data_IF_293939774898
#
_entry.id   IF_293939774898
#
_cell.length_a   1.000
_cell.length_b   1.000
_cell.length_c   1.000
_cell.angle_alpha   90.00
_cell.angle_beta   90.00
_cell.angle_gamma   90.00
#
_symmetry.space_group_name_H-M   'P 1'
#
loop_
_entity.id
_entity.type
_entity.pdbx_description
1 polymer ?
#
# COMPACT_ATOMS: atom_id res chain seq x y z
N UNK A 1 -25.52 -15.09 -36.21
CA UNK A 1 -24.21 -14.56 -34.62
C UNK A 1 -23.55 -15.40 -33.82
N UNK A 2 -22.21 -14.93 -34.15
CA UNK A 2 -21.36 -15.65 -33.43
C UNK A 2 -21.66 -15.65 -32.07
N UNK A 3 -21.82 -16.36 -31.18
CA UNK A 3 -21.83 -16.83 -29.81
C UNK A 3 -20.09 -16.34 -29.59
N UNK A 4 -20.70 -15.65 -28.65
CA UNK A 4 -19.22 -14.96 -27.81
C UNK A 4 -19.30 -16.14 -27.04
N UNK A 5 -17.81 -16.69 -26.76
CA UNK A 5 -17.62 -17.77 -25.45
C UNK A 5 -17.20 -16.85 -24.40
N UNK A 6 -17.54 -16.77 -23.64
CA UNK A 6 -16.99 -16.07 -22.27
C UNK A 6 -15.48 -17.46 -21.69
N UNK A 7 -15.15 -16.60 -21.87
CA UNK A 7 -13.76 -17.76 -21.12
C UNK A 7 -13.66 -17.26 -19.72
N UNK A 8 -13.39 -18.43 -19.12
CA UNK A 8 -13.24 -18.43 -17.97
C UNK A 8 -12.18 -17.41 -17.29
N UNK A 9 -12.35 -16.54 -16.52
CA UNK A 9 -11.40 -15.50 -16.10
C UNK A 9 -10.46 -16.06 -15.16
N UNK A 10 -9.07 -16.58 -15.98
CA UNK A 10 -8.06 -17.19 -15.14
C UNK A 10 -8.06 -16.47 -14.30
N UNK A 11 -7.84 -17.03 -12.75
CA UNK A 11 -7.25 -16.61 -11.85
C UNK A 11 -6.07 -16.31 -11.36
N UNK A 12 -5.73 -15.04 -12.08
CA UNK A 12 -3.98 -14.10 -11.73
C UNK A 12 -4.32 -14.35 -10.21
N UNK A 13 -3.01 -15.21 -10.02
CA UNK A 13 -2.29 -15.03 -8.86
C UNK A 13 -1.49 -13.87 -8.63
N UNK A 14 -2.34 -13.11 -7.74
CA UNK A 14 -0.87 -11.20 -8.01
C UNK A 14 0.12 -11.56 -7.42
N UNK A 15 1.18 -11.03 -8.23
CA UNK A 15 2.49 -11.39 -7.98
C UNK A 15 2.60 -10.74 -7.13
N UNK A 16 3.78 -11.64 -6.32
CA UNK A 16 4.34 -10.97 -4.88
C UNK A 16 5.49 -10.07 -5.17
N UNK A 17 5.59 -8.78 -4.20
CA UNK A 17 6.54 -7.91 -4.40
C UNK A 17 8.27 -8.08 -4.88
N UNK A 18 8.89 -9.92 -4.27
CA UNK A 18 9.47 -10.59 -4.26
C UNK A 18 10.22 -10.05 -5.86
N UNK A 19 9.41 -10.39 -6.76
CA UNK A 19 9.84 -10.69 -8.07
C UNK A 19 9.85 -9.11 -9.05
N UNK A 20 9.56 -7.76 -8.38
CA UNK A 20 9.94 -6.52 -8.60
C UNK A 20 11.22 -5.93 -7.85
N UNK A 21 11.57 -6.74 -7.01
CA UNK A 21 12.59 -6.31 -6.26
C UNK A 21 14.33 -6.25 -7.50
N UNK A 22 13.95 -7.20 -8.19
CA UNK A 22 15.20 -7.49 -9.00
C UNK A 22 14.77 -6.02 -10.05
N UNK A 23 14.28 -5.98 -11.08
CA UNK A 23 13.90 -5.05 -11.96
C UNK A 23 13.69 -3.38 -11.02
N UNK A 24 13.53 -3.54 -9.70
CA UNK A 24 12.95 -1.83 -8.90
C UNK A 24 14.34 -2.05 -7.93
N UNK A 25 15.35 -2.14 -7.65
CA UNK A 25 16.09 -1.86 -6.52
C UNK A 25 15.66 -1.05 -5.61
N UNK A 26 14.78 0.08 -6.10
CA UNK A 26 14.47 0.69 -4.43
C UNK A 26 13.48 0.29 -3.51
N UNK A 27 12.83 -0.27 -4.38
CA UNK A 27 11.71 -1.47 -3.50
C UNK A 27 12.46 -2.13 -2.67
N UNK A 28 13.37 -2.38 -2.09
CA UNK A 28 14.35 -2.79 -1.16
C UNK A 28 14.68 -2.17 -0.11
N UNK A 29 14.48 -0.73 -0.53
CA UNK A 29 14.81 0.49 0.63
C UNK A 29 13.55 0.66 1.16
N UNK A 30 12.03 0.28 0.77
CA UNK A 30 11.10 0.78 1.36
C UNK A 30 10.69 -0.81 2.25
N UNK A 31 9.75 -0.54 3.26
CA UNK A 31 9.04 -1.07 4.29
C UNK A 31 8.45 -2.15 3.83
N UNK A 32 8.68 -3.34 3.42
CA UNK A 32 7.35 -4.38 3.00
C UNK A 32 6.01 -4.60 3.28
N UNK A 33 5.46 -4.04 4.60
CA UNK A 33 4.50 -4.04 5.07
C UNK A 33 3.75 -2.36 4.31
N UNK A 34 4.40 -1.31 4.00
CA UNK A 34 4.26 -0.61 2.67
C UNK A 34 3.52 -0.51 1.69
N UNK A 35 4.27 -1.74 1.20
CA UNK A 35 4.43 -1.88 -0.15
C UNK A 35 3.14 -2.96 -0.26
N UNK A 36 2.53 -3.90 0.73
CA UNK A 36 2.01 -4.63 1.02
C UNK A 36 0.16 -3.65 0.80
N UNK A 37 0.56 -2.79 1.97
CA UNK A 37 -0.86 -1.73 1.90
C UNK A 37 -1.03 -1.09 0.40
N UNK A 38 0.15 -0.17 0.13
CA UNK A 38 -0.18 -0.08 -1.55
C UNK A 38 -0.43 -0.86 -2.64
N UNK A 39 -0.36 -2.17 -2.33
CA UNK A 39 -0.73 -3.26 -3.30
C UNK A 39 -2.35 -2.81 -3.04
N UNK A 40 -3.01 -3.90 -1.32
CA UNK A 40 -4.32 -3.44 -1.25
C UNK A 40 -5.16 -2.07 -1.40
N UNK A 41 -4.62 -1.14 -1.69
CA UNK A 41 -5.47 -0.14 -1.58
C UNK A 41 -5.31 0.29 -3.06
N UNK A 42 -4.68 -0.18 -4.43
CA UNK A 42 -4.33 -0.24 -5.58
C UNK A 42 -5.88 -1.09 -6.19
N UNK A 43 -5.98 -2.49 -5.20
CA UNK A 43 -6.87 -3.54 -5.74
C UNK A 43 -7.98 -3.27 -5.38
N UNK A 44 -8.20 -2.54 -4.31
CA UNK A 44 -9.84 -1.68 -3.42
C UNK A 44 -10.04 -0.81 -4.88
N UNK A 45 -9.20 0.00 -5.34
CA UNK A 45 -9.62 1.29 -5.82
C UNK A 45 -9.80 0.68 -7.55
N UNK A 46 -8.83 -0.60 -7.96
CA UNK A 46 -9.65 -0.66 -9.28
C UNK A 46 -11.06 -1.67 -8.88
N UNK A 47 -11.20 -2.27 -8.32
CA UNK A 47 -12.35 -3.22 -7.79
C UNK A 47 -13.30 -2.26 -7.98
N UNK A 48 -13.22 -0.90 -7.23
CA UNK A 48 -14.32 0.31 -7.08
C UNK A 48 -14.99 0.61 -8.49
N UNK A 49 -13.71 1.44 -8.87
CA UNK A 49 -13.59 1.76 -10.46
C UNK A 49 -14.49 0.39 -11.85
N UNK A 50 -13.99 -0.11 -11.18
CA UNK A 50 -15.15 -1.14 -12.50
C UNK A 50 -16.12 -1.33 -11.64
N UNK A 51 -16.76 -1.38 -10.52
CA UNK A 51 -18.17 -1.46 -10.01
C UNK A 51 -19.03 -0.44 -9.82
N UNK A 52 -18.41 0.77 -9.88
CA UNK A 52 -19.58 2.17 -10.00
C UNK A 52 -19.10 2.96 -11.04
N UNK A 53 -19.85 3.56 -11.85
CA UNK A 53 -19.09 4.15 -12.75
C UNK A 53 -19.17 5.85 -11.89
N UNK A 54 -19.99 5.78 -10.84
CA UNK A 54 -19.96 7.58 -10.01
C UNK A 54 -18.59 7.22 -9.32
N UNK A 55 -17.71 6.49 -9.12
CA UNK A 55 -16.35 6.44 -8.40
C UNK A 55 -15.10 7.01 -9.21
N UNK A 56 -15.60 7.41 -10.44
CA UNK A 56 -14.39 7.49 -10.99
C UNK A 56 -13.09 7.18 -10.80
N UNK A 57 -11.79 7.74 -11.67
CA UNK A 57 -10.89 7.41 -11.66
C UNK A 57 -9.87 7.73 -10.29
N UNK A 58 -9.15 6.96 -9.88
CA UNK A 58 -8.89 7.16 -8.58
C UNK A 58 -7.51 8.43 -8.87
N UNK A 59 -7.62 9.18 -8.30
CA UNK A 59 -6.54 10.23 -7.82
C UNK A 59 -5.13 10.17 -7.33
N UNK A 60 -3.80 9.43 -7.80
CA UNK A 60 -2.70 9.84 -7.13
C UNK A 60 -2.31 10.70 -6.35
N UNK A 61 -1.87 10.53 -4.82
CA UNK A 61 -1.11 11.35 -4.22
C UNK A 61 0.08 12.58 -4.43
N UNK A 62 -0.69 13.46 -4.93
CA UNK A 62 0.40 14.71 -5.28
C UNK A 62 1.43 14.77 -3.73
N UNK A 63 2.99 14.94 -4.48
CA UNK A 63 4.30 14.68 -3.52
C UNK A 63 3.94 16.39 -3.16
N UNK A 64 3.13 17.40 -3.55
CA UNK A 64 2.87 18.52 -3.07
C UNK A 64 2.05 19.07 -1.95
N UNK A 65 1.54 17.87 -1.73
CA UNK A 65 0.19 17.98 -0.48
C UNK A 65 0.88 17.95 0.72
N UNK A 66 0.48 19.10 1.56
CA UNK A 66 1.74 19.60 2.69
C UNK A 66 1.15 18.09 3.99
N UNK A 67 0.31 17.98 3.80
CA UNK A 67 -0.18 16.69 4.46
C UNK A 67 0.10 15.32 4.38
N UNK A 68 1.11 14.56 4.44
CA UNK A 68 1.55 13.08 4.10
C UNK A 68 1.12 12.43 5.19
N UNK A 69 0.88 11.22 4.71
CA UNK A 69 0.31 10.43 5.64
C UNK A 69 0.33 8.68 5.12
N UNK A 70 0.69 7.67 6.29
CA UNK A 70 0.59 6.62 5.42
C UNK A 70 0.08 5.57 6.69
N UNK A 71 -0.26 4.36 6.39
CA UNK A 71 -0.47 3.14 7.14
C UNK A 71 0.23 2.22 7.25
N UNK A 72 0.13 1.64 8.38
CA UNK A 72 1.34 0.49 8.80
C UNK A 72 0.72 -0.40 9.70
N UNK A 73 1.09 -1.80 9.82
CA UNK A 73 0.68 -2.28 10.42
C UNK A 73 1.39 -2.90 11.46
N UNK A 74 1.65 -2.72 12.69
CA UNK A 74 2.04 -3.83 14.05
C UNK A 74 2.49 -5.29 13.66
N UNK A 75 3.18 -5.75 13.43
CA UNK A 75 2.98 -6.98 13.71
C UNK A 75 4.84 -7.20 14.53
N UNK A 76 4.42 -8.28 15.62
CA UNK A 76 5.21 -8.07 16.71
C UNK A 76 5.83 -7.67 16.81
N UNK A 77 5.71 -6.58 17.27
CA UNK A 77 6.26 -5.14 18.01
C UNK A 77 7.43 -4.58 17.15
N UNK A 78 7.35 -4.30 15.65
CA UNK A 78 7.99 -3.98 14.57
C UNK A 78 7.75 -2.25 15.29
N UNK A 79 6.81 -1.79 15.56
CA UNK A 79 6.49 -0.70 15.76
C UNK A 79 5.94 -0.31 17.13
N UNK A 80 6.66 0.44 17.68
CA UNK A 80 6.37 0.89 19.26
C UNK A 80 6.23 2.52 19.60
N UNK A 81 5.76 2.36 20.28
CA UNK A 81 6.05 3.92 20.90
C UNK A 81 6.74 4.19 21.76
N UNK A 82 7.72 5.14 22.24
CA UNK A 82 8.16 5.44 23.44
C UNK A 82 7.72 6.91 23.88
N UNK A 83 7.74 6.30 25.62
CA UNK A 83 7.51 7.75 26.22
C UNK A 83 6.06 8.62 25.91
N UNK A 84 5.17 7.62 24.96
CA UNK A 84 4.00 8.65 24.22
C UNK A 84 4.47 9.88 23.73
N UNK A 85 5.53 10.04 23.07
CA UNK A 85 6.24 11.04 22.10
C UNK A 85 6.85 10.85 21.25
N UNK A 86 7.58 9.45 20.80
CA UNK A 86 8.09 9.08 20.09
C UNK A 86 7.45 7.52 19.41
N UNK A 87 7.67 7.33 18.03
CA UNK A 87 7.35 6.32 17.52
C UNK A 87 8.74 5.69 16.77
N UNK A 88 8.76 4.28 16.83
CA UNK A 88 9.95 3.47 16.50
C UNK A 88 9.75 2.75 15.61
N UNK A 89 9.99 2.60 14.01
CA UNK A 89 9.78 2.08 12.97
C UNK A 89 10.92 1.26 12.30
N UNK A 90 10.65 0.24 11.39
CA UNK A 90 11.42 -0.99 11.43
C UNK A 90 12.71 -0.60 10.77
N UNK A 91 12.45 0.59 9.51
CA UNK A 91 13.75 0.68 8.05
C UNK A 91 14.44 2.17 9.13
N UNK A 92 13.59 2.59 10.18
CA UNK A 92 14.47 4.09 10.63
C UNK A 92 15.26 3.92 11.58
N UNK A 93 16.82 3.91 11.59
CA UNK A 93 17.59 3.75 12.33
C UNK A 93 17.23 5.00 13.48
N UNK A 94 15.98 6.01 13.16
CA UNK A 94 16.19 7.06 14.72
C UNK A 94 14.71 6.52 14.88
N UNK A 95 14.29 7.41 15.73
CA UNK A 95 12.83 7.79 16.65
C UNK A 95 12.77 8.86 16.00
N UNK A 96 10.91 8.62 16.09
CA UNK A 96 10.14 9.84 15.33
C UNK A 96 9.08 10.85 16.23
N UNK A 97 9.63 11.80 15.98
CA UNK A 97 8.91 12.40 17.10
C UNK A 97 7.02 12.66 16.51
N UNK A 98 6.28 12.24 17.33
CA UNK A 98 5.18 12.11 16.86
C UNK A 98 4.18 13.18 18.14
N UNK A 99 2.51 13.41 17.38
CA UNK A 99 1.68 14.14 18.21
C UNK A 99 1.36 13.13 18.28
N UNK A 100 0.48 11.97 19.28
CA UNK A 100 -0.52 10.84 19.90
C UNK A 100 -2.35 11.71 19.81
N UNK A 101 -3.23 11.33 18.76
CA UNK A 101 -4.46 11.14 18.91
C UNK A 101 -4.60 10.24 19.81
N UNK A 102 -5.91 10.57 20.71
CA UNK A 102 -6.86 9.59 21.29
C UNK A 102 -7.95 8.80 20.31
#
# INVERSE_FOLDING_TARGET
>A
MKKLRMIPLKKMSIPTPVKYKQDFPFLKEVDSLALANAQLNLDKVYKNFFRDKSVGFSHFKSKKNPVQSYTTNNHNGTIALVENQFVKLPKLKSLVKITLHR
#
